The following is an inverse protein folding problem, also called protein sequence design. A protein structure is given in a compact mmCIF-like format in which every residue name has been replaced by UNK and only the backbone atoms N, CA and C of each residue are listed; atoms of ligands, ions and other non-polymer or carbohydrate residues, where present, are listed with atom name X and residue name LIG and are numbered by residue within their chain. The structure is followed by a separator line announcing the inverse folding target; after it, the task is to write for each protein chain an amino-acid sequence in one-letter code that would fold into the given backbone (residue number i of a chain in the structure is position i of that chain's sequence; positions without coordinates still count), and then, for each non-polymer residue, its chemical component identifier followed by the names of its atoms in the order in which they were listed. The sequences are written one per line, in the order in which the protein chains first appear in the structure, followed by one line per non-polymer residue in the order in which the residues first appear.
data_IF_410165801143
#
_entry.id   IF_410165801143
#
_cell.length_a   1.000
_cell.length_b   1.000
_cell.length_c   1.000
_cell.angle_alpha   90.00
_cell.angle_beta   90.00
_cell.angle_gamma   90.00
#
_symmetry.space_group_name_H-M   'P 1'
#
loop_
_entity.id
_entity.type
_entity.pdbx_description
1 polymer ?
#
# COMPACT_ATOMS: atom_id res chain seq x y z
N UNK A 1 24.52 4.88 -21.85
CA UNK A 1 23.60 5.20 -21.48
C UNK A 1 22.69 3.64 -22.06
N UNK A 2 22.48 3.16 -20.77
CA UNK A 2 21.91 2.05 -21.11
C UNK A 2 20.72 1.80 -21.16
N UNK A 3 19.98 1.14 -22.61
CA UNK A 3 18.41 1.49 -22.64
C UNK A 3 18.10 0.71 -22.00
N UNK A 4 16.90 1.26 -20.98
CA UNK A 4 16.29 0.18 -20.35
C UNK A 4 15.33 0.04 -21.58
N UNK A 5 15.10 -1.47 -21.03
CA UNK A 5 13.36 -1.93 -22.07
C UNK A 5 12.47 -1.33 -22.00
N UNK A 6 11.84 -0.87 -22.54
CA UNK A 6 10.67 -0.37 -22.27
C UNK A 6 9.47 -1.13 -21.19
N UNK A 7 9.73 -2.28 -21.16
CA UNK A 7 9.06 -2.91 -19.86
C UNK A 7 9.34 -2.35 -19.00
N UNK A 8 10.87 -2.40 -18.43
CA UNK A 8 11.31 -1.74 -17.27
C UNK A 8 10.94 -0.66 -16.52
N UNK A 9 10.78 0.35 -17.97
CA UNK A 9 10.55 1.32 -17.41
C UNK A 9 9.13 1.97 -17.43
N UNK A 10 8.04 0.94 -17.32
CA UNK A 10 6.98 0.75 -16.85
C UNK A 10 6.43 0.07 -15.77
N UNK A 11 7.55 -0.78 -15.10
CA UNK A 11 7.60 -1.43 -13.82
C UNK A 11 8.41 -0.36 -13.15
N UNK A 12 9.14 0.28 -13.12
CA UNK A 12 9.78 1.36 -12.08
C UNK A 12 8.60 2.32 -11.80
N UNK A 13 8.01 3.12 -12.83
CA UNK A 13 6.84 3.86 -13.18
C UNK A 13 5.68 3.40 -11.90
N UNK A 14 5.52 2.04 -12.39
CA UNK A 14 4.02 1.16 -11.65
C UNK A 14 4.27 1.33 -9.71
N UNK A 15 5.93 0.70 -10.11
CA UNK A 15 5.86 0.92 -7.96
C UNK A 15 6.36 2.20 -7.49
N UNK A 16 6.79 3.19 -8.14
CA UNK A 16 6.80 4.64 -7.92
C UNK A 16 5.18 4.73 -8.01
N UNK A 17 4.53 5.03 -8.48
CA UNK A 17 3.13 5.21 -8.33
C UNK A 17 2.66 4.89 -7.13
N UNK A 18 2.67 3.43 -6.81
CA UNK A 18 1.99 2.59 -5.86
C UNK A 18 2.59 2.99 -4.80
N UNK A 19 3.68 3.10 -4.17
CA UNK A 19 4.55 3.72 -3.17
C UNK A 19 3.81 5.51 -2.81
N UNK A 20 4.64 6.03 -4.23
CA UNK A 20 4.80 7.97 -3.85
C UNK A 20 3.08 8.41 -3.87
N UNK A 21 2.37 7.32 -4.73
CA UNK A 21 0.66 8.55 -4.77
C UNK A 21 -0.04 7.30 -3.59
N UNK A 22 -0.16 6.28 -3.48
CA UNK A 22 -1.36 4.71 -3.50
C UNK A 22 -0.64 5.17 -1.34
N UNK A 23 0.57 4.57 -1.40
CA UNK A 23 1.22 4.51 -0.60
C UNK A 23 1.24 5.59 0.65
N UNK A 24 1.65 6.80 0.15
CA UNK A 24 1.25 7.89 0.78
C UNK A 24 0.07 8.19 1.34
N UNK A 25 -0.76 8.47 -0.10
CA UNK A 25 -1.87 8.48 0.46
C UNK A 25 -2.88 7.25 1.77
N UNK A 26 -2.54 6.28 1.93
CA UNK A 26 -2.82 5.70 2.46
C UNK A 26 -2.13 5.67 3.98
N UNK A 27 -1.31 5.95 4.02
CA UNK A 27 -0.56 6.62 5.13
C UNK A 27 -1.02 8.01 6.00
N UNK A 28 -1.47 8.54 4.75
CA UNK A 28 -2.06 10.03 5.57
C UNK A 28 -3.95 9.87 6.18
N UNK A 29 -4.65 8.17 4.99
CA UNK A 29 -5.39 8.16 5.66
C UNK A 29 -5.71 7.61 7.04
N UNK A 30 -4.41 6.47 7.24
CA UNK A 30 -4.47 6.06 8.49
C UNK A 30 -4.09 7.11 9.60
N UNK A 31 -3.33 7.87 9.76
CA UNK A 31 -2.94 8.93 10.20
C UNK A 31 -4.87 9.99 10.27
N UNK A 32 -5.16 10.16 9.19
CA UNK A 32 -6.48 10.90 9.72
C UNK A 32 -7.82 10.30 10.85
N UNK A 33 -7.55 8.89 9.68
CA UNK A 33 -8.71 7.97 10.43
C UNK A 33 -8.60 8.16 12.36
N UNK A 34 -7.35 7.81 12.91
CA UNK A 34 -7.06 8.18 14.10
C UNK A 34 -7.33 9.23 14.63
N UNK A 35 -7.89 10.37 14.38
CA UNK A 35 -8.43 11.71 14.77
C UNK A 35 -9.83 11.55 14.92
N UNK A 36 -10.42 10.81 14.92
CA UNK A 36 -11.80 10.27 14.94
C UNK A 36 -12.51 10.19 15.91
N UNK A 37 -13.04 9.87 16.34
CA UNK A 37 -13.70 9.63 18.33
C UNK A 37 -13.96 8.36 17.53
N UNK A 38 -14.51 7.73 16.54
CA UNK A 38 -14.81 6.40 16.34
C UNK A 38 -13.36 5.87 14.90
N UNK A 39 -12.13 5.70 15.19
CA UNK A 39 -11.46 5.44 13.94
C UNK A 39 -11.48 4.45 12.90
N UNK A 40 -12.17 3.16 13.17
CA UNK A 40 -12.99 1.64 12.52
C UNK A 40 -13.39 1.81 11.36
N UNK A 41 -14.70 2.78 11.85
CA UNK A 41 -15.95 2.85 10.48
C UNK A 41 -14.84 3.60 9.15
N UNK A 42 -14.27 4.89 9.50
CA UNK A 42 -13.69 5.67 8.62
C UNK A 42 -12.42 5.04 8.14
N UNK A 43 -11.68 4.06 8.93
CA UNK A 43 -10.23 3.03 8.24
C UNK A 43 -11.06 2.15 7.14
N UNK A 44 -11.95 1.21 7.42
CA UNK A 44 -13.26 1.16 6.59
C UNK A 44 -13.31 1.06 5.52
N UNK A 45 -13.85 2.90 5.44
CA UNK A 45 -14.73 3.22 4.13
C UNK A 45 -13.44 3.39 3.55
N UNK A 46 -12.11 4.11 3.73
CA UNK A 46 -10.92 4.58 3.58
C UNK A 46 -10.33 2.95 2.49
N UNK A 47 -10.32 1.78 3.04
CA UNK A 47 -9.70 0.36 2.58
C UNK A 47 -10.14 -0.08 1.70
N UNK A 48 -12.24 0.42 1.38
CA UNK A 48 -12.77 0.52 0.13
C UNK A 48 -12.65 1.35 -0.56
N UNK A 49 -12.23 2.51 -1.12
CA UNK A 49 -11.99 3.68 -1.65
C UNK A 49 -10.49 2.92 -1.78
N UNK A 50 -9.56 3.07 -1.33
CA UNK A 50 -8.51 2.77 -1.91
C UNK A 50 -8.80 1.32 -2.97
N UNK A 51 -9.43 0.36 -2.40
CA UNK A 51 -9.91 -0.99 -3.16
C UNK A 51 -10.32 -1.03 -4.18
N UNK A 52 -11.45 0.47 -4.40
CA UNK A 52 -12.06 0.75 -5.89
C UNK A 52 -10.99 1.35 -6.80
N UNK A 53 -10.30 1.89 -6.61
CA UNK A 53 -9.28 3.08 -6.75
C UNK A 53 -8.22 2.25 -7.59
N UNK A 54 -7.63 1.30 -6.68
CA UNK A 54 -7.07 0.26 -7.20
C UNK A 54 -6.98 -0.75 -8.24
N UNK A 55 -8.59 -1.37 -7.97
CA UNK A 55 -9.46 -2.18 -9.46
C UNK A 55 -9.98 -1.32 -10.18
N UNK A 56 -9.62 -0.07 -10.44
CA UNK A 56 -10.22 0.74 -11.75
C UNK A 56 -8.67 1.21 -12.45
N UNK A 57 -7.56 1.21 -11.39
CA UNK A 57 -6.29 0.72 -12.34
C UNK A 57 -5.91 -0.32 -12.86
N UNK A 58 -6.18 -1.32 -12.68
CA UNK A 58 -6.07 -2.70 -12.83
C UNK A 58 -5.52 -2.98 -14.26
N UNK A 59 -6.49 -2.53 -15.39
CA UNK A 59 -6.53 -2.78 -16.46
C UNK A 59 -5.10 -2.28 -17.19
N UNK A 60 -4.09 -1.56 -16.48
CA UNK A 60 -2.80 -1.39 -16.83
C UNK A 60 -1.92 -1.85 -16.08
N UNK A 61 -2.43 -2.81 -15.33
CA UNK A 61 -1.67 -3.93 -14.58
C UNK A 61 -1.84 -5.21 -14.90
N UNK A 62 -2.80 -5.95 -16.16
CA UNK A 62 -2.86 -6.78 -16.83
C UNK A 62 -1.45 -6.99 -17.79
N UNK A 63 -0.89 -6.31 -18.20
CA UNK A 63 0.96 -6.36 -18.74
C UNK A 63 1.81 -6.45 -17.57
N UNK A 64 2.11 -5.82 -16.63
CA UNK A 64 2.69 -5.89 -15.39
C UNK A 64 2.63 -7.23 -15.23
N UNK A 65 1.75 -8.16 -14.83
CA UNK A 65 1.19 -9.62 -14.19
C UNK A 65 1.50 -10.15 -15.09
N UNK A 66 1.46 -10.29 -16.42
CA UNK A 66 2.38 -11.41 -17.82
C UNK A 66 3.56 -11.03 -17.69
N UNK A 67 4.27 -10.11 -17.76
CA UNK A 67 5.49 -10.03 -17.47
C UNK A 67 6.45 -10.51 -16.09
N UNK A 68 5.77 -9.86 -14.95
CA UNK A 68 6.63 -10.37 -14.17
C UNK A 68 6.25 -11.58 -13.42
N UNK A 69 5.29 -12.60 -13.90
CA UNK A 69 5.69 -14.15 -13.82
C UNK A 69 6.39 -14.73 -14.23
N UNK A 70 7.34 -14.63 -15.63
CA UNK A 70 8.63 -14.53 -16.42
C UNK A 70 9.26 -14.60 -15.55
N UNK A 71 10.07 -12.77 -14.86
CA UNK A 71 10.72 -12.64 -14.15
C UNK A 71 11.64 -12.70 -12.84
N UNK A 72 9.87 -13.07 -11.76
CA UNK A 72 10.23 -12.74 -10.54
C UNK A 72 9.55 -14.31 -10.29
N UNK A 73 10.01 -15.63 -10.71
CA UNK A 73 9.58 -16.88 -10.47
C UNK A 73 9.78 -17.23 -9.35
N UNK A 74 9.21 -18.03 -8.48
CA UNK A 74 9.31 -18.65 -7.10
C UNK A 74 9.41 -17.47 -6.11
N UNK A 75 9.46 -18.10 -5.07
CA UNK A 75 9.16 -17.45 -3.12
C UNK A 75 10.07 -16.02 -3.39
N UNK A 76 11.32 -16.40 -3.37
CA UNK A 76 12.07 -14.87 -4.12
C UNK A 76 11.92 -14.18 -4.83
N UNK A 77 11.38 -14.16 -5.80
CA UNK A 77 10.86 -13.45 -6.66
C UNK A 77 9.78 -12.49 -6.24
N UNK A 78 8.19 -13.41 -5.76
CA UNK A 78 7.38 -12.81 -4.73
C UNK A 78 7.80 -11.61 -3.77
N UNK A 79 8.59 -12.35 -3.19
CA UNK A 79 9.51 -11.47 -1.81
C UNK A 79 9.98 -9.90 -2.01
N UNK A 80 10.82 -10.30 -3.54
CA UNK A 80 11.39 -8.84 -4.13
C UNK A 80 10.32 -7.85 -4.23
N UNK A 81 9.23 -8.35 -4.84
CA UNK A 81 7.81 -7.62 -5.40
C UNK A 81 6.99 -7.04 -4.24
N UNK A 82 7.02 -7.78 -3.36
CA UNK A 82 6.49 -7.12 -1.65
C UNK A 82 7.73 -6.35 -1.02
N UNK A 83 8.54 -6.31 -1.44
CA UNK A 83 9.34 -5.51 -0.87
C UNK A 83 9.66 -3.87 -1.60
N UNK A 84 9.33 -4.63 -2.63
CA UNK A 84 9.02 -3.04 -3.90
C UNK A 84 7.90 -2.38 -3.65
N UNK A 85 7.15 -2.87 -2.78
CA UNK A 85 5.49 -2.18 -2.15
C UNK A 85 5.54 -1.71 -1.10
N UNK A 86 6.89 -1.48 -0.32
CA UNK A 86 6.55 -1.59 1.06
C UNK A 86 5.77 0.16 1.54
N UNK A 87 5.85 0.98 0.99
CA UNK A 87 5.22 2.26 1.29
C UNK A 87 3.86 1.81 1.76
N UNK A 88 2.95 1.29 0.26
CA UNK A 88 1.92 0.71 0.42
C UNK A 88 1.04 0.07 1.03
N UNK A 89 2.43 -1.57 1.45
CA UNK A 89 1.62 -1.86 2.41
C UNK A 89 1.63 -1.91 3.91
N UNK A 90 2.77 -0.28 4.11
CA UNK A 90 2.88 -0.31 5.67
C UNK A 90 1.46 0.84 5.59
N UNK A 91 0.98 1.67 4.77
CA UNK A 91 -0.61 2.48 5.03
C UNK A 91 -1.31 1.74 4.86
N UNK A 92 -1.19 -0.11 4.10
CA UNK A 92 -2.51 -0.19 4.03
C UNK A 92 -2.23 -1.01 5.37
N UNK A 93 -1.76 -1.97 6.00
CA UNK A 93 -1.38 -2.41 7.16
C UNK A 93 -2.19 -1.92 8.14
N UNK A 94 -1.31 -0.45 7.95
CA UNK A 94 -2.15 1.07 9.06
C UNK A 94 -3.40 0.84 9.42
N UNK A 95 -4.23 1.25 8.30
CA UNK A 95 -5.48 1.08 8.19
C UNK A 95 -6.61 -0.40 8.26
N UNK A 96 -6.01 -1.60 7.88
CA UNK A 96 -6.36 -3.02 8.72
C UNK A 96 -5.99 -3.25 9.68
N UNK A 97 -5.25 -2.32 10.89
CA UNK A 97 -4.93 -2.70 12.05
C UNK A 97 -5.99 -1.63 12.96
N UNK A 98 -6.27 -0.13 12.33
CA UNK A 98 -7.27 0.76 12.74
C UNK A 98 -8.72 0.30 12.66
N UNK A 99 -8.96 -0.29 11.52
CA UNK A 99 -10.06 -0.67 10.85
C UNK A 99 -10.49 -2.21 12.10
N UNK A 100 -9.93 -3.24 12.41
CA UNK A 100 -9.81 -4.04 13.47
C UNK A 100 -9.79 -3.83 14.46
N UNK A 101 -9.59 -2.55 15.25
CA UNK A 101 -9.70 -1.62 16.32
C UNK A 101 -8.35 -2.18 16.97
N UNK A 102 -7.43 -2.77 16.48
CA UNK A 102 -6.47 -3.04 17.24
C UNK A 102 -5.03 -1.41 17.66
N UNK A 103 -5.18 -0.56 16.17
CA UNK A 103 -4.18 0.60 16.39
C UNK A 103 -5.32 1.56 17.12
N UNK A 104 -5.13 2.39 17.76
CA UNK A 104 -6.08 3.54 18.58
C UNK A 104 -5.03 4.34 19.17
N UNK A 105 -5.26 5.96 18.65
CA UNK A 105 -4.70 7.07 19.62
C UNK A 105 -4.04 6.31 21.01
N UNK A 106 -5.22 5.41 21.69
CA UNK A 106 -4.61 5.42 23.32
C UNK A 106 -3.71 4.03 22.99
N UNK A 107 -4.07 3.50 22.38
CA UNK A 107 -3.02 2.46 22.15
C UNK A 107 -1.41 2.78 21.71
N UNK A 108 -1.19 3.54 20.92
CA UNK A 108 -0.16 4.28 20.15
C UNK A 108 0.58 4.72 21.65
N UNK A 109 -0.43 5.81 22.08
CA UNK A 109 0.42 6.47 23.57
C UNK A 109 0.78 5.63 24.54
N UNK A 110 0.20 3.96 24.91
CA UNK A 110 0.32 3.02 25.88
C UNK A 110 1.78 2.45 25.18
N UNK A 111 2.02 2.45 24.23
CA UNK A 111 3.14 1.80 23.57
C UNK A 111 4.88 2.62 23.72
N UNK A 112 4.26 4.56 23.44
CA UNK A 112 5.26 5.32 23.58
C UNK A 112 5.32 5.65 24.65
N UNK A 113 5.20 5.46 26.06
CA UNK A 113 5.11 5.87 27.16
C UNK A 113 4.48 7.30 27.44
N UNK A 114 3.85 7.79 26.04
CA UNK A 114 3.34 8.67 26.75
C UNK A 114 1.98 8.99 27.07
N UNK A 115 1.81 9.43 28.77
CA UNK A 115 0.74 9.34 29.44
C UNK A 115 0.05 10.81 29.49
#
# INVERSE_FOLDING_TARGET
MIYLNNDEANQEKYFSFINDVVGILAITLSATALQFKHPQPFAYFFIFVLFLWTVSKIKNYSAFARINRKKYKGFIGGSFLIWKMKIYLLGFISLTLIASGHLSTESIYTVLNLK
#
